data_IF_392419943399
#
_entry.id   IF_392419943399
#
_cell.length_a   1.000
_cell.length_b   1.000
_cell.length_c   1.000
_cell.angle_alpha   90.00
_cell.angle_beta   90.00
_cell.angle_gamma   90.00
#
_symmetry.space_group_name_H-M   'P 1'
#
loop_
_entity.id
_entity.type
_entity.pdbx_description
1 polymer ?
#
# COMPACT_ATOMS: atom_id res chain seq x y z
N UNK A 1 7.52 -5.66 8.97
CA UNK A 1 6.17 -5.71 8.05
C UNK A 1 7.07 -6.11 6.58
N UNK A 2 6.93 -8.06 6.72
CA UNK A 2 7.68 -8.43 5.56
C UNK A 2 7.41 -10.14 5.87
N UNK A 3 6.73 -10.46 6.94
CA UNK A 3 6.47 -11.92 6.91
C UNK A 3 5.61 -12.69 6.32
N UNK A 4 4.37 -11.49 5.68
CA UNK A 4 3.36 -11.80 4.91
C UNK A 4 3.50 -12.10 3.46
N UNK A 5 5.13 -12.41 2.90
CA UNK A 5 5.58 -12.32 1.81
C UNK A 5 6.05 -13.92 1.67
N UNK A 6 6.64 -14.91 0.71
CA UNK A 6 6.98 -15.80 0.50
C UNK A 6 8.43 -15.76 0.22
N UNK A 7 9.31 -16.57 0.96
CA UNK A 7 10.81 -16.26 0.85
C UNK A 7 11.90 -15.37 0.00
N UNK A 8 10.77 -16.15 -1.57
CA UNK A 8 11.06 -16.14 -3.23
C UNK A 8 10.02 -15.14 -3.62
N UNK A 9 9.53 -14.05 -2.77
CA UNK A 9 8.31 -13.24 -3.26
C UNK A 9 9.25 -12.04 -4.50
N UNK A 10 8.37 -12.11 -5.31
CA UNK A 10 8.62 -11.32 -6.67
C UNK A 10 7.52 -10.43 -7.27
N UNK A 11 8.19 -8.95 -6.77
CA UNK A 11 7.10 -7.66 -6.88
C UNK A 11 7.58 -6.64 -8.10
N UNK A 12 6.77 -6.22 -8.35
CA UNK A 12 7.17 -4.88 -9.22
C UNK A 12 6.41 -3.77 -8.51
N UNK A 13 6.62 -2.73 -7.86
CA UNK A 13 5.98 -1.36 -7.34
C UNK A 13 6.65 -0.65 -7.84
N UNK A 14 5.67 0.13 -8.74
CA UNK A 14 5.76 0.95 -10.02
C UNK A 14 6.89 0.74 -10.89
N UNK A 15 8.12 1.59 -11.05
CA UNK A 15 9.09 0.81 -11.68
C UNK A 15 10.20 0.01 -10.81
N UNK A 16 10.40 0.01 -9.82
CA UNK A 16 11.18 -0.85 -9.33
C UNK A 16 10.71 -2.15 -8.76
N UNK A 17 11.74 -3.86 -9.15
CA UNK A 17 11.52 -4.57 -8.69
C UNK A 17 12.19 -5.25 -7.37
N UNK A 18 11.63 -5.97 -7.46
CA UNK A 18 12.00 -6.83 -6.10
C UNK A 18 12.03 -8.72 -6.21
N UNK A 19 13.01 -9.08 -5.77
CA UNK A 19 13.03 -10.85 -6.17
C UNK A 19 13.32 -11.65 -4.84
N UNK A 20 13.26 -10.99 -3.67
CA UNK A 20 13.14 -11.76 -2.27
C UNK A 20 12.23 -11.27 -1.18
N UNK A 21 12.03 -11.51 0.18
CA UNK A 21 11.69 -11.54 0.74
C UNK A 21 12.60 -10.06 2.10
N UNK A 22 14.02 -10.61 1.48
CA UNK A 22 14.64 -9.73 1.99
C UNK A 22 14.79 -8.39 1.19
N UNK A 23 14.84 -8.36 -0.37
CA UNK A 23 14.86 -6.99 -1.04
C UNK A 23 13.17 -6.68 -0.45
N UNK A 24 12.63 -7.07 -0.66
CA UNK A 24 11.04 -6.48 -0.14
C UNK A 24 11.50 -5.76 0.98
N UNK A 25 11.83 -6.32 2.44
CA UNK A 25 12.21 -5.22 3.65
C UNK A 25 13.11 -3.94 3.49
N UNK A 26 14.30 -4.41 2.63
CA UNK A 26 14.92 -3.02 2.04
C UNK A 26 13.86 -2.24 1.51
N UNK A 27 13.51 -2.30 0.45
CA UNK A 27 12.27 -1.40 0.19
C UNK A 27 11.43 -0.56 0.61
N UNK A 28 10.66 -1.56 1.61
CA UNK A 28 10.02 -1.05 2.58
C UNK A 28 10.51 -0.20 3.63
N UNK A 29 11.83 -0.53 4.19
CA UNK A 29 12.65 0.55 4.44
C UNK A 29 13.00 1.68 4.05
N UNK A 30 12.93 1.67 2.85
CA UNK A 30 13.51 3.01 2.04
C UNK A 30 11.82 3.84 1.99
N UNK A 31 10.73 2.73 1.70
CA UNK A 31 9.90 3.76 1.45
C UNK A 31 9.09 4.40 2.80
N UNK A 32 9.60 3.98 3.73
CA UNK A 32 8.57 4.90 5.49
C UNK A 32 10.04 6.05 5.80
N UNK A 33 11.17 6.00 5.23
CA UNK A 33 12.09 6.60 5.48
C UNK A 33 11.47 8.16 4.63
N UNK A 34 10.98 7.85 3.15
CA UNK A 34 10.32 9.04 2.37
C UNK A 34 9.11 9.32 3.03
N UNK A 35 8.07 8.53 2.82
CA UNK A 35 6.55 8.41 3.20
C UNK A 35 6.04 8.72 4.72
N UNK A 36 6.36 10.16 5.58
CA UNK A 36 6.26 10.45 6.72
C UNK A 36 4.95 10.39 6.65
N UNK A 37 4.04 10.31 7.73
CA UNK A 37 2.18 10.25 8.14
C UNK A 37 1.88 9.28 7.37
N UNK A 38 2.28 8.01 6.87
CA UNK A 38 1.74 7.30 6.52
C UNK A 38 0.44 6.79 6.63
N UNK A 39 -0.71 6.65 6.09
CA UNK A 39 -1.92 6.02 6.23
C UNK A 39 -2.48 5.28 4.88
N UNK A 40 -3.54 4.74 5.15
CA UNK A 40 -3.75 3.59 4.32
C UNK A 40 -4.80 2.69 4.10
N UNK A 41 -5.97 2.88 3.29
CA UNK A 41 -7.19 2.20 3.00
C UNK A 41 -6.88 0.93 1.84
N UNK A 42 -7.13 0.16 2.28
CA UNK A 42 -7.70 -0.92 0.90
C UNK A 42 -8.96 -1.40 0.81
N UNK A 43 -8.91 -1.81 -0.18
CA UNK A 43 -10.88 -1.97 -0.50
C UNK A 43 -10.56 -3.48 -1.70
N UNK A 44 -11.15 -4.35 -1.45
CA UNK A 44 -11.26 -5.64 -2.72
C UNK A 44 -11.74 -4.76 -3.71
N UNK A 45 -11.28 -5.07 -4.89
CA UNK A 45 -11.91 -4.95 -6.00
C UNK A 45 -12.44 -6.25 -6.87
N UNK A 46 -12.02 -7.63 -6.75
CA UNK A 46 -12.19 -8.55 -7.08
C UNK A 46 -11.77 -9.92 -6.91
N UNK A 47 -11.56 -10.95 -7.02
CA UNK A 47 -10.74 -12.44 -6.69
C UNK A 47 -11.07 -13.72 -7.46
N UNK A 48 -10.15 -14.48 -7.73
CA UNK A 48 -10.64 -15.35 -8.13
C UNK A 48 -9.24 -16.61 -8.32
N UNK A 49 -9.84 -17.52 -7.65
CA UNK A 49 -8.52 -18.73 -6.87
C UNK A 49 -8.20 -17.85 -6.04
N UNK A 50 -6.76 -18.11 -5.79
CA UNK A 50 -5.01 -17.85 -5.50
C UNK A 50 -5.02 -16.27 -5.82
N UNK A 51 -5.52 -15.13 -6.04
CA UNK A 51 -5.63 -13.76 -6.63
C UNK A 51 -6.32 -12.97 -6.02
N UNK A 52 -5.78 -12.28 -5.93
CA UNK A 52 -6.17 -10.44 -4.99
C UNK A 52 -6.70 -9.51 -6.16
N UNK A 53 -7.38 -9.07 -6.60
CA UNK A 53 -7.21 -7.46 -6.81
C UNK A 53 -7.63 -6.87 -6.22
N UNK A 54 -7.13 -5.37 -5.70
CA UNK A 54 -6.74 -4.62 -4.52
C UNK A 54 -6.89 -3.04 -4.91
N UNK A 55 -8.12 -2.60 -4.81
CA UNK A 55 -7.96 -0.85 -4.74
C UNK A 55 -7.35 -0.23 -3.66
N UNK A 56 -6.42 0.72 -3.31
CA UNK A 56 -6.37 1.32 -2.57
C UNK A 56 -5.24 2.76 -2.42
N UNK A 57 -5.78 3.66 -1.38
CA UNK A 57 -5.01 5.03 -1.25
C UNK A 57 -4.46 4.94 -0.02
N UNK A 58 -3.69 5.76 0.12
CA UNK A 58 -2.56 6.15 1.32
C UNK A 58 -1.92 7.73 1.37
N UNK A 59 -2.04 8.58 2.17
CA UNK A 59 -2.01 9.79 2.44
C UNK A 59 -0.69 9.90 3.13
N UNK A 60 0.20 10.49 3.06
CA UNK A 60 1.83 10.95 3.45
C UNK A 60 2.38 12.32 3.65
N UNK A 61 3.21 12.48 3.92
CA UNK A 61 4.13 14.04 3.59
C UNK A 61 5.70 13.74 3.00
N UNK A 62 6.10 14.45 2.97
CA UNK A 62 7.14 14.40 2.68
C UNK A 62 8.19 15.21 3.26
N UNK A 63 9.14 15.05 3.33
CA UNK A 63 10.41 16.10 4.84
C UNK A 63 10.52 17.67 4.27
N UNK A 64 9.82 18.32 3.23
CA UNK A 64 9.66 19.59 2.66
C UNK A 64 8.10 19.45 3.15
N UNK A 65 7.61 18.73 4.16
CA UNK A 65 5.84 19.20 4.55
C UNK A 65 5.11 19.13 3.32
N UNK A 66 5.15 18.65 2.24
CA UNK A 66 4.52 18.53 0.74
C UNK A 66 3.35 17.32 1.33
N UNK A 67 1.86 17.57 1.04
CA UNK A 67 1.12 16.87 1.33
C UNK A 67 0.82 16.11 -0.21
N UNK A 68 0.76 14.30 0.23
CA UNK A 68 0.43 13.32 -1.28
C UNK A 68 -0.65 12.90 -0.59
N UNK A 69 -2.05 12.38 -1.76
CA UNK A 69 -2.59 11.28 -1.95
C UNK A 69 -1.97 10.39 -2.99
N UNK A 70 -1.70 9.28 -3.15
CA UNK A 70 -1.52 8.28 -3.57
C UNK A 70 -2.46 7.28 -3.90
N UNK A 71 -2.97 7.14 -4.96
CA UNK A 71 -3.70 6.10 -6.22
C UNK A 71 -3.27 4.89 -6.18
N UNK A 72 -3.75 3.94 -5.76
CA UNK A 72 -3.07 2.44 -6.17
C UNK A 72 -3.98 1.29 -6.32
N UNK A 73 -3.55 0.65 -7.40
CA UNK A 73 -4.30 -0.71 -8.15
C UNK A 73 -3.04 -1.61 -7.20
N UNK A 74 -3.10 -3.20 -7.00
CA UNK A 74 -2.18 -3.73 -6.76
C UNK A 74 -3.33 -5.56 -6.91
N UNK A 75 -2.36 -6.35 -7.58
CA UNK A 75 -2.56 -7.63 -7.53
C UNK A 75 -1.69 -8.69 -7.18
N UNK A 76 -2.58 -9.54 -6.39
CA UNK A 76 -2.01 -10.11 -5.66
C UNK A 76 -1.95 -11.83 -5.93
N UNK A 77 -0.69 -12.66 -5.51
CA UNK A 77 -1.22 -13.92 -5.77
C UNK A 77 -0.34 -14.58 -4.79
N UNK A 78 -1.03 -15.72 -4.45
CA UNK A 78 -0.84 -16.32 -2.88
C UNK A 78 -0.26 -17.38 -2.83
N UNK A 79 0.97 -18.14 -2.70
CA UNK A 79 0.76 -19.89 -2.66
C UNK A 79 0.07 -20.62 -1.41
N UNK A 80 0.00 -22.03 -1.49
CA UNK A 80 -0.92 -22.99 -0.60
C UNK A 80 -0.73 -22.48 0.90
N UNK A 81 0.25 -21.87 1.40
CA UNK A 81 0.75 -21.24 2.59
C UNK A 81 0.09 -20.09 3.33
N UNK A 82 -0.52 -19.63 2.27
CA UNK A 82 -1.36 -18.27 2.23
C UNK A 82 0.16 -17.09 2.05
N UNK A 83 0.57 -17.40 1.65
CA UNK A 83 1.98 -16.21 1.69
C UNK A 83 1.58 -15.68 0.22
N UNK A 84 2.21 -14.45 0.27
CA UNK A 84 1.74 -13.79 -0.80
C UNK A 84 3.43 -13.89 -1.74
N UNK A 85 2.86 -14.28 -2.87
CA UNK A 85 4.13 -15.01 -3.67
C UNK A 85 4.57 -13.96 -4.85
N UNK A 86 3.28 -13.43 -5.42
CA UNK A 86 3.64 -12.32 -6.65
C UNK A 86 2.99 -11.12 -6.04
N UNK A 87 3.66 -9.71 -5.99
CA UNK A 87 2.96 -8.61 -5.99
C UNK A 87 3.36 -7.41 -7.26
N UNK A 88 2.18 -7.23 -8.05
CA UNK A 88 2.24 -6.37 -8.91
C UNK A 88 1.28 -5.18 -8.14
N UNK A 89 2.15 -3.86 -8.02
CA UNK A 89 1.86 -2.46 -7.33
C UNK A 89 1.84 -1.66 -8.71
N UNK A 90 1.03 -0.58 -9.18
CA UNK A 90 0.60 0.44 -10.07
C UNK A 90 0.75 1.56 -8.84
N UNK A 91 0.96 2.28 -8.92
CA UNK A 91 1.08 3.96 -7.69
C UNK A 91 1.07 5.53 -8.21
N UNK A 92 0.34 6.39 -8.38
CA UNK A 92 0.30 7.66 -8.86
C UNK A 92 0.05 8.10 -7.42
N UNK A 93 1.14 9.43 -7.47
CA UNK A 93 0.96 10.45 -6.41
C UNK A 93 0.34 11.75 -6.86
N UNK A 94 -1.12 12.11 -6.25
CA UNK A 94 -1.51 13.63 -6.35
C UNK A 94 -0.70 14.80 -5.57
N UNK A 95 -0.26 15.85 -5.23
CA UNK A 95 -0.22 16.44 -4.25
C UNK A 95 -1.52 17.37 -3.73
N UNK A 96 -1.26 16.77 -2.40
CA UNK A 96 -2.72 17.73 -2.01
C UNK A 96 -2.61 18.76 -0.95
N UNK A 97 -3.34 19.87 -0.33
CA UNK A 97 -3.03 20.64 0.70
C UNK A 97 -3.16 19.75 1.89
N UNK A 98 -2.68 19.89 3.34
CA UNK A 98 -2.77 18.93 4.18
C UNK A 98 -4.22 19.30 4.66
N UNK A 99 -4.85 20.21 4.38
CA UNK A 99 -6.48 20.41 4.46
C UNK A 99 -7.59 19.84 3.96
N UNK A 100 -6.96 19.32 2.84
CA UNK A 100 -7.56 18.29 2.38
C UNK A 100 -7.12 16.83 2.36
N UNK A 101 -6.39 16.45 3.40
CA UNK A 101 -6.36 15.22 4.01
C UNK A 101 -7.86 14.69 3.92
N UNK A 102 -7.93 13.42 4.07
CA UNK A 102 -9.34 12.48 4.42
C UNK A 102 -8.84 11.04 5.31
N UNK A 103 -7.96 11.20 6.03
CA UNK A 103 -7.15 9.77 6.76
C UNK A 103 -6.86 10.32 8.32
N UNK A 104 -8.10 10.05 9.04
CA UNK A 104 -7.66 11.33 10.33
C UNK A 104 -7.82 9.95 11.52
N UNK A 105 -6.51 9.15 11.77
CA UNK A 105 -6.15 8.32 13.11
C UNK A 105 -5.28 8.51 13.76
N UNK A 106 -5.20 8.01 14.65
CA UNK A 106 -3.65 7.57 15.58
C UNK A 106 -2.84 6.95 14.42
N UNK A 107 -1.56 7.02 14.41
CA UNK A 107 -0.64 6.43 13.29
C UNK A 107 -0.37 4.60 13.79
N UNK A 108 -1.06 3.85 12.60
CA UNK A 108 -1.04 2.60 13.21
C UNK A 108 -2.43 1.86 12.00
N UNK A 109 -3.02 0.91 12.59
CA UNK A 109 -4.47 0.47 12.71
C UNK A 109 -5.62 1.65 12.37
N UNK A 110 -6.40 1.57 10.99
CA UNK A 110 -7.47 2.03 10.49
C UNK A 110 -8.14 1.80 11.76
N UNK A 111 -9.00 2.65 12.33
CA UNK A 111 -10.16 2.35 13.14
C UNK A 111 -11.10 1.31 12.49
N UNK A 112 -12.17 0.43 13.13
CA UNK A 112 -13.29 -0.09 12.58
C UNK A 112 -14.46 0.87 12.11
N UNK A 113 -14.82 1.85 12.88
CA UNK A 113 -15.58 2.67 12.43
C UNK A 113 -15.23 3.95 11.34
N UNK A 114 -13.91 3.84 11.16
CA UNK A 114 -13.65 4.80 10.12
C UNK A 114 -13.99 4.41 8.73
N UNK A 115 -14.42 5.45 7.85
CA UNK A 115 -15.35 5.22 6.49
C UNK A 115 -14.54 4.21 5.71
N UNK A 116 -14.79 3.33 5.03
CA UNK A 116 -14.10 2.62 3.34
C UNK A 116 -13.68 3.54 2.34
N UNK A 117 -13.17 3.23 1.55
CA UNK A 117 -12.26 3.92 0.16
C UNK A 117 -13.13 4.40 -0.55
N UNK A 118 -14.31 3.05 -0.43
CA UNK A 118 -15.55 4.01 -1.60
C UNK A 118 -16.97 4.85 -0.61
N UNK A 119 -16.86 4.66 0.78
CA UNK A 119 -17.25 5.87 1.16
C UNK A 119 -17.28 7.18 1.56
N UNK A 120 -15.67 7.23 1.62
CA UNK A 120 -14.81 8.36 1.32
C UNK A 120 -15.03 9.11 -0.36
N UNK A 121 -15.49 8.34 -1.13
CA UNK A 121 -15.72 8.90 -2.37
C UNK A 121 -14.19 8.93 -3.34
N UNK A 122 -13.37 8.08 -2.73
CA UNK A 122 -12.22 7.67 -3.65
C UNK A 122 -12.04 6.55 -4.23
#
# INVERSE_FOLDING_TARGET
VSLAYSLDTHWRNRAEFVYSRKEAQDFLARKWEKEYEYRLIKELWAFTDNRIAVRYAYEWCDDSGNWFRSYGNENWEFNEDGLMYNRYACINDLPIKESERKFHWPLGRRPDDHPGLSDLGL
#
